data_IF_018666390430
#
_entry.id   IF_018666390430
#
_cell.length_a   1.000
_cell.length_b   1.000
_cell.length_c   1.000
_cell.angle_alpha   90.00
_cell.angle_beta   90.00
_cell.angle_gamma   90.00
#
_symmetry.space_group_name_H-M   'P 1'
#
loop_
_entity.id
_entity.type
_entity.pdbx_description
1 polymer ?
#
# COMPACT_ATOMS: atom_id res chain seq x y z
N UNK A 1 -8.38 4.25 17.88
CA UNK A 1 -8.47 4.63 16.98
C UNK A 1 -7.86 4.14 15.58
N UNK A 2 -7.98 3.80 14.38
CA UNK A 2 -7.72 3.01 13.51
C UNK A 2 -6.77 3.89 12.63
N UNK A 3 -6.28 3.44 11.49
CA UNK A 3 -6.20 3.30 10.25
C UNK A 3 -6.75 2.45 9.44
N UNK A 4 -8.22 2.70 9.11
CA UNK A 4 -8.96 1.95 8.07
C UNK A 4 -9.33 3.06 6.86
N UNK A 5 -9.31 1.98 5.70
CA UNK A 5 -9.88 2.77 4.25
C UNK A 5 -9.11 3.65 3.65
N UNK A 6 -7.82 4.18 3.97
CA UNK A 6 -6.64 4.65 3.40
C UNK A 6 -6.44 4.12 2.33
N UNK A 7 -6.17 5.13 1.28
CA UNK A 7 -5.05 5.44 -0.06
C UNK A 7 -3.20 5.96 0.31
N UNK A 8 -2.78 4.96 0.36
CA UNK A 8 -0.66 5.00 0.84
C UNK A 8 -0.47 5.41 -0.57
N UNK A 9 -0.41 6.20 -1.53
CA UNK A 9 0.44 5.80 -2.60
C UNK A 9 2.05 6.07 -2.46
N UNK A 10 2.88 5.17 -2.99
CA UNK A 10 4.37 5.39 -2.91
C UNK A 10 4.98 5.95 -1.43
N UNK A 11 4.36 5.17 -0.62
CA UNK A 11 4.94 5.42 0.65
C UNK A 11 6.36 4.11 0.77
N UNK A 12 7.54 4.23 1.51
CA UNK A 12 8.43 3.60 1.49
C UNK A 12 8.03 1.94 2.34
N UNK A 13 7.39 2.38 3.52
CA UNK A 13 7.17 1.38 3.90
C UNK A 13 5.16 1.96 4.28
N UNK A 14 4.30 0.74 3.69
CA UNK A 14 2.87 0.66 4.25
C UNK A 14 2.51 0.74 5.67
N UNK A 15 3.19 0.02 6.54
CA UNK A 15 2.60 0.02 7.93
C UNK A 15 4.26 -0.52 8.66
N UNK A 16 5.16 0.28 9.22
CA UNK A 16 6.16 -0.20 10.33
C UNK A 16 5.68 -0.61 11.18
N UNK A 17 6.02 -1.41 12.08
CA UNK A 17 5.92 -2.14 13.22
C UNK A 17 6.79 -1.17 14.40
N UNK A 18 6.24 -0.77 15.46
CA UNK A 18 7.62 0.36 16.39
C UNK A 18 8.45 -0.43 16.82
N UNK A 19 9.75 -0.29 16.42
CA UNK A 19 10.99 -0.16 16.98
C UNK A 19 12.61 -0.54 15.53
N UNK A 20 13.40 -0.12 15.64
CA UNK A 20 13.09 1.76 16.61
C UNK A 20 12.49 2.70 15.33
N UNK A 21 11.97 2.28 14.32
CA UNK A 21 11.56 3.58 13.59
C UNK A 21 10.02 3.47 13.78
N UNK A 22 9.33 4.45 15.04
CA UNK A 22 8.32 4.80 15.30
C UNK A 22 7.13 5.76 14.60
N UNK A 23 6.94 4.80 13.60
CA UNK A 23 6.33 5.78 12.27
C UNK A 23 4.69 6.10 13.10
N UNK A 24 4.32 5.00 13.91
CA UNK A 24 2.83 5.13 14.25
C UNK A 24 2.73 6.02 15.83
N UNK A 25 2.60 7.11 16.17
CA UNK A 25 1.65 7.59 17.00
C UNK A 25 0.59 7.55 17.52
N UNK A 26 0.07 7.39 18.58
CA UNK A 26 -1.25 7.42 19.30
C UNK A 26 -1.22 5.68 19.58
N UNK A 27 -2.86 6.14 20.70
CA UNK A 27 -3.70 4.61 20.50
C UNK A 27 -4.08 4.38 19.14
N UNK A 28 -3.13 3.77 18.20
CA UNK A 28 -3.89 2.89 17.36
C UNK A 28 -3.84 1.66 17.47
N UNK A 29 -4.89 0.86 17.02
CA UNK A 29 -4.94 -0.60 17.63
C UNK A 29 -5.81 -1.45 16.42
N UNK A 30 -5.72 -0.23 14.64
CA UNK A 30 -5.85 -1.48 13.93
C UNK A 30 -5.09 -0.71 12.85
N UNK A 31 -4.68 -1.46 11.88
CA UNK A 31 -4.33 -1.23 9.91
C UNK A 31 -5.42 -2.42 9.36
N UNK A 32 -6.41 -1.58 8.54
CA UNK A 32 -7.45 -2.44 8.20
C UNK A 32 -7.98 -2.06 6.65
N UNK A 33 -8.06 -2.39 6.14
CA UNK A 33 -9.18 -2.37 4.66
C UNK A 33 -8.17 -0.96 3.79
N UNK A 34 -6.63 -1.11 4.23
CA UNK A 34 -5.62 0.23 3.24
C UNK A 34 -5.72 -0.12 1.94
N UNK A 35 -5.48 0.38 1.17
CA UNK A 35 -4.82 0.58 -0.27
C UNK A 35 -3.43 0.78 -0.12
N UNK A 36 -2.17 0.03 -0.01
CA UNK A 36 -0.92 0.56 0.02
C UNK A 36 -0.30 0.36 -1.33
N UNK A 37 0.20 1.17 -1.91
CA UNK A 37 1.11 1.11 -3.15
C UNK A 37 2.57 1.76 -2.31
N UNK A 38 3.59 1.14 -2.55
CA UNK A 38 4.69 0.98 -1.79
C UNK A 38 6.34 0.95 -2.99
N UNK A 39 7.38 1.74 -2.70
CA UNK A 39 8.49 1.78 -3.53
C UNK A 39 9.20 1.07 -2.76
N UNK A 40 9.09 0.09 -1.56
CA UNK A 40 9.84 -0.93 -0.89
C UNK A 40 11.10 -0.45 -0.46
N UNK A 41 11.56 0.85 -0.10
CA UNK A 41 13.26 1.32 0.85
C UNK A 41 12.39 1.16 2.08
N UNK A 42 11.79 0.43 2.44
CA UNK A 42 11.49 0.02 4.35
C UNK A 42 12.83 -0.16 4.72
N UNK A 43 12.93 0.37 6.16
CA UNK A 43 14.50 -0.11 6.61
C UNK A 43 14.59 -1.97 6.92
N UNK A 44 15.07 -2.69 6.54
CA UNK A 44 15.49 -4.04 6.54
C UNK A 44 14.14 -5.16 6.96
N UNK A 45 13.07 -4.96 6.64
CA UNK A 45 11.38 -5.16 7.55
C UNK A 45 11.01 -5.35 6.37
N UNK A 46 11.18 -5.02 4.76
CA UNK A 46 10.24 -4.98 3.53
C UNK A 46 9.44 -4.29 3.43
N UNK A 47 8.88 -4.18 1.99
CA UNK A 47 7.66 -2.82 1.80
C UNK A 47 6.48 -2.98 2.82
N UNK A 48 6.55 -4.00 3.66
CA UNK A 48 5.58 -4.20 4.45
C UNK A 48 5.24 -4.86 5.77
N UNK A 49 5.10 -4.55 6.91
CA UNK A 49 5.68 -5.61 8.34
C UNK A 49 4.75 -6.54 8.78
N UNK A 50 3.76 -6.37 7.96
CA UNK A 50 2.50 -7.00 8.60
C UNK A 50 2.06 -7.31 10.20
N UNK A 51 2.06 -8.25 10.91
CA UNK A 51 1.39 -8.18 12.35
C UNK A 51 2.53 -8.91 13.19
N UNK A 52 3.79 -9.52 13.16
CA UNK A 52 4.63 -9.64 13.75
C UNK A 52 5.62 -9.03 14.58
N UNK A 53 5.26 -7.94 15.19
CA UNK A 53 5.99 -7.10 16.07
C UNK A 53 4.68 -6.20 16.73
N UNK A 54 3.47 -6.52 16.35
CA UNK A 54 2.17 -5.80 17.46
C UNK A 54 2.30 -6.57 18.36
N UNK A 55 1.36 -5.95 19.24
CA UNK A 55 0.64 -6.32 20.64
C UNK A 55 -0.21 -7.35 19.71
N UNK A 56 -0.97 -8.33 20.75
CA UNK A 56 -1.81 -8.91 20.24
C UNK A 56 -3.20 -8.48 20.23
N UNK A 57 -3.57 -7.44 21.03
CA UNK A 57 -4.60 -6.48 20.43
C UNK A 57 -4.75 -5.49 19.45
N UNK A 58 -3.84 -5.66 18.36
CA UNK A 58 -3.83 -5.09 17.37
C UNK A 58 -4.26 -5.80 16.30
N UNK A 59 -5.41 -5.14 15.44
CA UNK A 59 -6.12 -5.81 14.02
C UNK A 59 -4.79 -5.40 12.53
N UNK A 60 -4.47 -6.31 12.20
CA UNK A 60 -3.97 -6.18 10.60
C UNK A 60 -4.53 -6.90 9.40
N UNK A 61 -5.64 -6.60 8.72
CA UNK A 61 -6.36 -7.58 7.94
C UNK A 61 -6.99 -6.44 6.84
N UNK A 62 -6.92 -7.48 5.52
CA UNK A 62 -7.80 -6.99 4.49
C UNK A 62 -7.25 -6.13 3.70
N UNK A 63 -5.90 -5.73 3.91
CA UNK A 63 -5.33 -4.39 3.32
C UNK A 63 -4.82 -5.03 1.48
N UNK A 64 -4.82 -4.26 0.95
CA UNK A 64 -4.06 -4.19 0.03
C UNK A 64 -3.04 -3.31 -0.73
N UNK A 65 -1.92 -4.31 -0.30
CA UNK A 65 -0.58 -4.07 -0.44
C UNK A 65 0.22 -4.00 -2.16
N UNK A 66 0.57 -3.19 -2.68
CA UNK A 66 1.10 -3.19 -4.11
C UNK A 66 2.67 -2.57 -3.79
N UNK A 67 3.29 -3.76 -4.48
CA UNK A 67 4.92 -3.65 -4.37
C UNK A 67 5.34 -3.91 -5.93
N UNK A 68 6.37 -3.42 -6.30
CA UNK A 68 6.62 -3.32 -8.26
C UNK A 68 7.23 -5.01 -8.50
N UNK A 69 7.27 -6.08 -7.71
CA UNK A 69 7.06 -7.39 -8.27
C UNK A 69 5.71 -8.03 -8.10
N UNK A 70 4.82 -7.68 -7.08
CA UNK A 70 3.82 -8.41 -6.09
C UNK A 70 4.60 -9.28 -5.58
N UNK A 71 5.51 -8.99 -4.76
CA UNK A 71 5.64 -10.23 -3.76
C UNK A 71 6.49 -9.08 -2.81
N UNK A 72 6.69 -9.98 -1.70
CA UNK A 72 7.13 -8.23 -0.61
C UNK A 72 7.78 -9.86 0.50
N UNK A 73 9.00 -9.61 1.25
CA UNK A 73 9.55 -9.89 2.58
C UNK A 73 8.79 -9.65 3.14
N UNK A 74 8.19 -10.33 4.25
CA UNK A 74 7.37 -9.71 5.12
C UNK A 74 8.02 -10.94 6.72
N UNK A 75 8.25 -10.24 7.65
CA UNK A 75 8.83 -10.54 8.75
C UNK A 75 9.42 -11.70 8.55
N UNK A 76 10.57 -11.56 7.73
CA UNK A 76 11.42 -12.60 7.42
C UNK A 76 11.30 -13.37 6.57
N UNK A 77 10.09 -13.63 6.01
CA UNK A 77 9.66 -14.94 5.24
C UNK A 77 9.01 -14.19 3.94
N UNK A 78 8.96 -14.59 2.96
CA UNK A 78 7.75 -13.98 1.74
C UNK A 78 6.82 -14.61 1.95
N UNK A 79 5.61 -13.33 1.52
CA UNK A 79 4.74 -13.38 1.64
C UNK A 79 3.71 -14.60 1.56
N UNK A 80 3.47 -15.93 0.45
CA UNK A 80 3.14 -17.03 0.84
C UNK A 80 3.50 -17.30 2.11
N UNK A 81 4.69 -17.63 2.54
CA UNK A 81 4.84 -18.30 3.58
C UNK A 81 4.46 -17.95 4.87
N UNK A 82 4.81 -16.32 5.02
CA UNK A 82 4.15 -15.60 5.91
C UNK A 82 2.93 -15.75 6.28
N UNK A 83 1.58 -16.09 5.42
CA UNK A 83 0.78 -16.50 5.42
C UNK A 83 0.21 -17.89 5.92
N UNK A 84 1.19 -18.59 5.31
CA UNK A 84 1.04 -19.96 5.50
C UNK A 84 1.51 -20.56 7.13
N UNK A 85 2.56 -19.34 7.35
CA UNK A 85 2.71 -19.94 8.63
C UNK A 85 2.76 -20.51 10.30
N UNK A 86 1.40 -20.59 10.47
CA UNK A 86 0.19 -20.08 11.49
C UNK A 86 0.39 -18.83 12.11
N UNK A 87 1.72 -18.71 12.01
CA UNK A 87 2.13 -16.92 13.06
C UNK A 87 1.30 -15.93 12.50
N UNK A 88 0.79 -15.44 10.81
CA UNK A 88 0.06 -14.36 10.88
C UNK A 88 -1.14 -14.25 11.22
N UNK A 89 -1.55 -12.98 11.75
CA UNK A 89 -2.79 -12.81 12.13
C UNK A 89 -3.52 -11.62 11.20
N UNK A 90 -2.81 -11.73 10.31
CA UNK A 90 -3.07 -10.44 9.31
C UNK A 90 -3.82 -11.18 7.96
N UNK A 91 -5.12 -11.36 8.52
CA UNK A 91 -6.60 -12.37 7.75
C UNK A 91 -6.68 -11.48 6.23
N UNK A 92 -6.62 -12.19 4.99
CA UNK A 92 -7.34 -11.42 3.73
C UNK A 92 -6.01 -10.25 3.27
N UNK A 93 -5.67 -9.56 3.88
CA UNK A 93 -4.36 -9.06 3.35
C UNK A 93 -3.73 -9.49 1.73
N UNK A 94 -3.74 -8.70 0.81
CA UNK A 94 -3.27 -9.38 -0.67
C UNK A 94 -1.78 -8.52 -0.64
N UNK A 95 -0.89 -9.08 -1.83
CA UNK A 95 0.40 -8.17 -2.32
C UNK A 95 0.09 -9.00 -3.84
N UNK A 96 0.25 -7.44 -4.49
CA UNK A 96 0.29 -7.44 -5.76
C UNK A 96 1.41 -6.26 -6.72
N UNK A 97 1.29 -6.80 -7.90
CA UNK A 97 2.33 -5.69 -8.46
C UNK A 97 1.57 -4.33 -8.37
N UNK A 98 2.20 -3.25 -8.66
CA UNK A 98 2.54 -1.99 -8.96
C UNK A 98 0.87 -1.87 -9.78
N UNK A 99 -0.26 -1.05 -9.62
CA UNK A 99 -1.10 -0.52 -10.44
C UNK A 99 -0.78 0.25 -11.33
N UNK A 100 -1.60 0.66 -12.29
CA UNK A 100 -0.60 1.88 -13.38
C UNK A 100 -1.34 3.09 -12.36
N UNK A 101 -0.61 4.52 -12.71
CA UNK A 101 -0.74 5.69 -12.34
C UNK A 101 -2.41 6.27 -12.60
N UNK A 102 -3.18 5.57 -13.53
CA UNK A 102 -4.64 5.58 -14.13
C UNK A 102 -5.54 5.21 -12.93
N UNK A 103 -5.44 3.97 -12.40
CA UNK A 103 -5.84 3.02 -11.07
C UNK A 103 -5.91 3.36 -9.98
N UNK A 104 -5.26 4.26 -9.39
CA UNK A 104 -4.38 5.16 -8.86
C UNK A 104 -5.71 6.43 -7.86
N UNK A 105 -5.27 7.11 -9.53
CA UNK A 105 -6.42 8.35 -9.26
C UNK A 105 -7.66 7.71 -9.23
N UNK A 106 -7.90 6.77 -9.82
CA UNK A 106 -9.62 6.46 -10.03
C UNK A 106 -9.91 5.79 -8.76
N UNK A 107 -9.15 5.06 -7.86
CA UNK A 107 -9.18 4.76 -6.56
C UNK A 107 -8.95 6.17 -5.55
N UNK A 108 -8.19 7.06 -5.63
CA UNK A 108 -8.27 8.62 -4.83
C UNK A 108 -9.44 8.92 -5.43
N UNK A 109 -10.24 9.16 -6.62
CA UNK A 109 -11.16 9.88 -7.03
C UNK A 109 -12.76 8.97 -5.98
N UNK A 110 -12.44 7.81 -6.37
CA UNK A 110 -13.74 6.82 -5.69
C UNK A 110 -14.40 7.32 -3.94
N UNK A 111 -12.65 7.76 -3.47
CA UNK A 111 -12.80 7.21 -1.94
C UNK A 111 -12.92 9.32 -1.52
N UNK A 112 -12.37 10.18 -2.53
CA UNK A 112 -12.89 11.21 -2.22
C UNK A 112 -14.39 11.81 -2.87
N UNK A 113 -14.64 10.91 -3.33
CA UNK A 113 -16.15 10.98 -4.08
C UNK A 113 -15.98 12.45 -4.93
N UNK A 114 -14.93 12.77 -5.87
CA UNK A 114 -14.50 13.21 -7.01
C UNK A 114 -14.79 12.87 -8.33
N UNK A 115 -15.36 13.17 -9.25
CA UNK A 115 -15.05 12.49 -10.55
C UNK A 115 -13.95 13.43 -11.53
N UNK A 116 -13.56 12.81 -11.58
CA UNK A 116 -11.90 13.46 -12.35
C UNK A 116 -12.73 14.24 -13.57
N UNK A 117 -12.33 15.45 -13.63
CA UNK A 117 -12.55 15.76 -14.99
C UNK A 117 -11.22 15.43 -16.16
N UNK A 118 -11.23 14.41 -16.98
CA UNK A 118 -10.62 13.96 -17.84
C UNK A 118 -10.55 15.28 -18.40
N UNK A 119 -9.09 15.81 -18.67
CA UNK A 119 -8.78 16.72 -19.51
C UNK A 119 -8.00 16.19 -20.71
N UNK A 120 -8.88 15.78 -21.95
CA UNK A 120 -8.27 15.19 -23.04
C UNK A 120 -7.26 15.86 -23.58
N UNK A 121 -6.19 15.77 -23.52
CA UNK A 121 -5.09 16.48 -23.91
C UNK A 121 -5.28 16.35 -25.28
N UNK A 122 -5.72 17.47 -25.87
CA UNK A 122 -5.96 17.68 -27.38
C UNK A 122 -4.40 17.68 -27.61
N UNK A 123 -3.75 16.69 -28.32
CA UNK A 123 -2.55 16.70 -29.07
C UNK A 123 -2.66 17.78 -29.76
N UNK A 124 -1.95 18.92 -29.60
CA UNK A 124 -1.79 20.00 -30.46
C UNK A 124 -1.28 20.06 -31.81
N UNK A 125 -1.52 20.03 -32.98
CA UNK A 125 -1.02 20.76 -34.01
C UNK A 125 0.13 19.74 -34.71
N UNK A 126 -0.11 19.57 -35.55
CA UNK A 126 0.38 18.95 -36.65
C UNK A 126 1.63 19.74 -36.96
N UNK A 127 2.97 19.20 -37.02
CA UNK A 127 4.06 19.80 -38.24
C UNK A 127 3.64 20.15 -39.38
N UNK A 128 3.41 21.00 -40.35
CA UNK A 128 3.37 21.56 -40.93
C UNK A 128 4.74 21.48 -42.13
N UNK A 129 5.47 20.66 -43.24
CA UNK A 129 6.09 20.56 -43.91
C UNK A 129 6.73 22.45 -44.53
N UNK A 130 7.72 22.48 -44.46
CA UNK A 130 8.16 23.76 -44.71
C UNK A 130 8.68 23.08 -46.52
N UNK A 131 8.18 24.08 -47.13
CA UNK A 131 8.91 24.26 -48.66
C UNK A 131 10.06 24.73 -48.60
#
# INVERSE_FOLDING_TARGET
HAWQSNILAYVGNCFGAPMPFRYFKGYNNAFTDNTCVTVGNGFGAGPYSSDCYLDKSWAVRHNHVFTKTGDALVCGKRWADWFASNQSRDVGTTIHSWPTDKELVQWAAALLDFTPSIQSSKLHGGISPLR
#
